data_IF_057268699750
#
_entry.id   IF_057268699750
#
_cell.length_a   1.000
_cell.length_b   1.000
_cell.length_c   1.000
_cell.angle_alpha   90.00
_cell.angle_beta   90.00
_cell.angle_gamma   90.00
#
_symmetry.space_group_name_H-M   'P 1'
#
loop_
_entity.id
_entity.type
_entity.pdbx_description
1 polymer ?
#
# COMPACT_ATOMS: atom_id res chain seq x y z
N UNK A 1 -1.88 17.63 7.44
CA UNK A 1 -2.64 16.27 7.92
C UNK A 1 -3.12 15.37 6.97
N UNK A 2 -2.50 14.84 6.13
CA UNK A 2 -2.64 14.08 5.04
C UNK A 2 -1.73 12.80 4.78
N UNK A 3 -0.75 12.54 5.74
CA UNK A 3 0.84 11.16 5.84
C UNK A 3 -0.54 9.79 5.91
N UNK A 4 -1.16 10.39 6.89
CA UNK A 4 -2.41 9.19 6.98
C UNK A 4 -3.08 8.34 6.14
N UNK A 5 -3.12 9.61 5.44
CA UNK A 5 -4.22 9.19 4.60
C UNK A 5 -3.74 8.55 3.04
N UNK A 6 -2.50 9.03 2.77
CA UNK A 6 -1.73 8.31 1.92
C UNK A 6 -1.41 6.97 1.75
N UNK A 7 -0.79 6.52 3.66
CA UNK A 7 -0.29 5.51 3.91
C UNK A 7 -1.51 4.31 3.85
N UNK A 8 -2.76 4.69 4.19
CA UNK A 8 -3.90 4.11 4.26
C UNK A 8 -4.47 3.72 2.88
N UNK A 9 -4.28 4.52 2.23
CA UNK A 9 -4.86 4.35 0.39
C UNK A 9 -3.62 3.04 -0.32
N UNK A 10 -2.42 3.20 0.12
CA UNK A 10 -1.14 2.61 -0.69
C UNK A 10 -1.14 1.16 0.38
N UNK A 11 -1.48 0.91 1.70
CA UNK A 11 -2.34 -0.48 2.39
C UNK A 11 -3.35 -0.95 1.34
N UNK A 12 -4.41 0.10 1.48
CA UNK A 12 -5.78 -0.41 0.50
C UNK A 12 -5.42 -1.22 -1.01
N UNK A 13 -4.77 -0.85 -1.66
CA UNK A 13 -4.54 -0.75 -3.12
C UNK A 13 -3.41 -2.07 -3.00
N UNK A 14 -2.35 -2.13 -2.02
CA UNK A 14 -1.83 -3.29 -1.83
C UNK A 14 -2.38 -4.59 -1.33
N UNK A 15 -3.34 -4.54 -0.53
CA UNK A 15 -4.19 -5.58 0.04
C UNK A 15 -5.57 -6.28 -0.88
N UNK A 16 -5.47 -5.24 -2.37
CA UNK A 16 -6.81 -5.55 -2.86
C UNK A 16 -6.68 -7.14 -3.57
N UNK A 17 -5.83 -7.16 -3.88
CA UNK A 17 -5.24 -8.47 -4.71
C UNK A 17 -5.28 -9.62 -3.97
N UNK A 18 -5.37 -9.78 -2.83
CA UNK A 18 -5.27 -10.68 -1.34
C UNK A 18 -6.20 -10.51 -1.01
N UNK A 19 -7.52 -9.67 -1.12
CA UNK A 19 -8.77 -10.40 -1.00
C UNK A 19 -9.59 -11.86 -1.54
N UNK A 20 -9.92 -12.65 -0.46
CA UNK A 20 -10.19 -13.97 -1.17
C UNK A 20 -8.99 -14.51 0.09
N UNK A 21 -7.57 -14.58 -0.31
CA UNK A 21 -6.72 -15.54 0.24
C UNK A 21 -6.64 -15.51 0.99
N UNK A 22 -6.51 -16.80 1.54
CA UNK A 22 -6.64 -17.80 3.40
C UNK A 22 -5.09 -17.49 3.52
N UNK A 23 -4.79 -17.40 5.05
CA UNK A 23 -3.06 -17.37 5.31
C UNK A 23 -2.25 -16.60 5.37
N UNK A 24 -2.86 -15.61 4.73
CA UNK A 24 -1.74 -14.45 4.85
C UNK A 24 -1.74 -13.39 6.05
N UNK A 25 -2.40 -13.77 6.71
CA UNK A 25 -2.66 -12.87 8.16
C UNK A 25 -1.36 -12.54 8.44
N UNK A 26 -0.34 -13.28 8.81
CA UNK A 26 1.14 -12.44 9.02
C UNK A 26 1.62 -11.62 8.01
N UNK A 27 1.62 -12.02 7.00
CA UNK A 27 1.75 -11.43 5.63
C UNK A 27 1.58 -9.57 5.53
N UNK A 28 -0.15 -9.80 5.92
CA UNK A 28 -0.89 -8.54 6.12
C UNK A 28 -0.41 -7.66 7.10
N UNK A 29 -0.02 -8.18 8.07
CA UNK A 29 0.81 -7.39 10.19
C UNK A 29 1.54 -6.71 9.26
N UNK A 30 2.75 -7.26 8.59
CA UNK A 30 4.23 -7.23 8.18
C UNK A 30 4.02 -5.83 7.01
N UNK A 31 3.10 -6.27 6.13
CA UNK A 31 3.24 -5.38 5.51
C UNK A 31 2.39 -4.11 6.01
N UNK A 32 1.64 -4.17 6.79
CA UNK A 32 1.09 -2.79 7.31
C UNK A 32 2.21 -1.92 8.00
N UNK A 33 3.11 -3.31 9.04
CA UNK A 33 4.25 -2.03 9.88
C UNK A 33 5.01 -1.30 8.56
N UNK A 34 5.39 -2.28 7.83
CA UNK A 34 6.26 -1.54 6.58
C UNK A 34 5.82 -0.63 6.30
N UNK A 35 4.12 -0.17 5.62
CA UNK A 35 4.33 0.84 5.21
C UNK A 35 3.56 1.81 6.41
N UNK A 36 3.55 1.72 8.10
CA UNK A 36 3.22 2.95 8.26
C UNK A 36 5.06 2.84 8.54
N UNK A 37 6.11 2.49 9.30
CA UNK A 37 7.31 3.11 8.83
C UNK A 37 7.93 3.52 7.63
N UNK A 38 7.36 3.91 6.55
CA UNK A 38 7.43 4.55 5.54
C UNK A 38 7.89 5.85 5.77
N UNK A 39 8.30 6.84 4.97
CA UNK A 39 8.23 8.11 4.91
C UNK A 39 7.20 8.70 3.94
N UNK A 40 6.90 9.75 4.34
CA UNK A 40 5.62 10.47 3.20
C UNK A 40 6.35 10.58 1.62
N UNK A 41 7.08 10.62 1.58
CA UNK A 41 8.05 10.86 0.36
C UNK A 41 7.49 9.36 -0.61
N UNK A 42 7.99 8.33 0.55
CA UNK A 42 8.27 6.85 -0.13
C UNK A 42 6.72 6.29 -0.65
N UNK A 43 5.84 6.68 0.43
CA UNK A 43 4.46 6.41 0.46
C UNK A 43 4.36 7.18 -1.03
N UNK A 44 4.28 8.18 -1.85
CA UNK A 44 3.92 8.70 -2.38
C UNK A 44 4.66 8.77 -4.31
N UNK A 45 6.02 8.31 -3.88
CA UNK A 45 6.70 7.40 -4.96
C UNK A 45 5.85 6.15 -4.79
N UNK A 46 5.47 5.53 -4.67
CA UNK A 46 5.06 4.08 -4.21
C UNK A 46 3.92 4.17 -5.33
N UNK A 47 2.55 5.23 -5.10
CA UNK A 47 1.33 5.99 -5.24
C UNK A 47 1.61 6.31 -6.70
N UNK A 48 2.64 7.12 -6.95
CA UNK A 48 2.78 7.28 -8.34
C UNK A 48 3.38 6.33 -9.03
N UNK A 49 3.91 5.80 -8.45
CA UNK A 49 4.53 4.35 -9.89
C UNK A 49 3.36 3.58 -9.94
N UNK A 50 2.09 3.28 -8.92
CA UNK A 50 0.96 2.52 -9.57
C UNK A 50 0.26 3.01 -10.41
N UNK A 51 0.19 4.47 -10.51
CA UNK A 51 -1.11 4.80 -10.77
C UNK A 51 -0.26 5.03 -11.91
N UNK A 52 1.25 4.84 -12.10
CA UNK A 52 1.52 5.12 -13.86
C UNK A 52 1.10 3.84 -14.34
N UNK A 53 1.72 2.42 -13.48
CA UNK A 53 1.33 1.54 -13.75
C UNK A 53 0.00 0.83 -14.71
N UNK A 54 -0.92 1.55 -13.81
CA UNK A 54 -2.41 1.23 -13.99
C UNK A 54 -2.88 2.12 -15.38
N UNK A 55 -2.00 3.52 -15.94
CA UNK A 55 -2.01 4.04 -16.70
C UNK A 55 -1.60 3.64 -18.31
N UNK A 56 -0.94 2.53 -17.95
CA UNK A 56 -0.59 1.81 -19.16
C UNK A 56 -1.01 0.47 -19.49
N UNK A 57 -2.27 0.07 -18.90
CA UNK A 57 -2.78 -1.29 -19.37
C UNK A 57 -4.18 -1.20 -20.06
#
# INVERSE_FOLDING_TARGET
MTGTSAKSHLLELLLEPLKGCKGLYNYKQDLMKKIMQMSDLQVREYLDYHQRCDASG
#
